data_IF_415930861255
#
_entry.id   IF_415930861255
#
_cell.length_a   1.000
_cell.length_b   1.000
_cell.length_c   1.000
_cell.angle_alpha   90.00
_cell.angle_beta   90.00
_cell.angle_gamma   90.00
#
_symmetry.space_group_name_H-M   'P 1'
#
loop_
_entity.id
_entity.type
_entity.pdbx_description
1 polymer ?
#
# COMPACT_ATOMS: atom_id res chain seq x y z
N UNK A 1 -3.79 21.64 -15.76
CA UNK A 1 -3.09 21.74 -14.48
C UNK A 1 -3.51 21.20 -12.90
N UNK A 2 -2.97 20.80 -12.39
CA UNK A 2 -3.63 19.87 -11.16
C UNK A 2 -4.00 21.00 -10.27
N UNK A 3 -5.16 20.89 -9.67
CA UNK A 3 -5.43 22.15 -8.70
C UNK A 3 -4.74 21.76 -7.42
N UNK A 4 -5.04 23.11 -6.67
CA UNK A 4 -3.72 22.87 -5.75
C UNK A 4 -4.22 21.83 -4.51
N UNK A 5 -5.66 21.86 -4.30
CA UNK A 5 -6.11 20.61 -3.54
C UNK A 5 -5.84 19.22 -3.91
N UNK A 6 -5.83 19.01 -5.03
CA UNK A 6 -5.71 17.80 -5.72
C UNK A 6 -3.91 17.39 -5.36
N UNK A 7 -3.17 18.59 -5.58
CA UNK A 7 -1.41 18.54 -5.70
C UNK A 7 -1.35 17.82 -3.88
N UNK A 8 -2.05 18.67 -2.80
CA UNK A 8 -1.96 18.35 -1.57
C UNK A 8 -2.39 17.08 -1.01
N UNK A 9 -3.99 16.82 -1.89
CA UNK A 9 -4.38 15.41 -0.95
C UNK A 9 -3.00 14.05 -1.95
N UNK A 10 -2.54 14.16 -3.04
CA UNK A 10 -1.07 13.48 -3.77
C UNK A 10 -0.23 13.04 -2.95
N UNK A 11 0.17 14.41 -1.97
CA UNK A 11 1.43 13.59 -1.37
C UNK A 11 1.19 13.64 0.43
N UNK A 12 -0.52 13.70 0.92
CA UNK A 12 -0.87 13.32 1.84
C UNK A 12 -1.27 11.34 1.50
N UNK A 13 -1.11 11.01 0.80
CA UNK A 13 -1.68 9.84 -0.20
C UNK A 13 -0.42 8.90 -0.47
N UNK A 14 0.94 9.54 -1.16
CA UNK A 14 1.62 9.08 -1.36
C UNK A 14 2.47 8.71 -0.10
N UNK A 15 2.86 10.12 1.02
CA UNK A 15 3.50 9.44 2.31
C UNK A 15 2.70 8.27 2.86
N UNK A 16 1.22 8.65 3.28
CA UNK A 16 0.56 7.41 3.52
C UNK A 16 0.81 5.87 3.19
N UNK A 17 1.24 5.56 2.06
CA UNK A 17 1.28 4.33 1.32
C UNK A 17 3.15 4.57 1.10
N UNK A 18 4.11 5.01 1.33
CA UNK A 18 5.19 5.31 1.64
C UNK A 18 5.26 5.25 3.22
N UNK A 19 4.49 4.94 4.10
CA UNK A 19 4.76 4.55 5.34
C UNK A 19 4.04 3.29 5.61
N UNK A 20 3.10 2.88 5.03
CA UNK A 20 2.75 1.37 5.05
C UNK A 20 4.08 0.39 4.75
N UNK A 21 4.47 1.02 3.48
CA UNK A 21 5.67 -0.28 2.55
C UNK A 21 6.70 -0.26 4.23
N UNK A 22 6.89 0.44 4.50
CA UNK A 22 7.95 0.86 5.45
C UNK A 22 7.95 -0.53 6.65
N UNK A 23 6.90 -0.39 6.86
CA UNK A 23 6.25 -2.13 7.79
C UNK A 23 6.26 -3.22 7.26
N UNK A 24 5.23 -2.97 5.67
CA UNK A 24 4.92 -3.98 5.04
C UNK A 24 6.42 -4.86 4.35
N UNK A 25 7.16 -4.31 4.32
CA UNK A 25 8.54 -4.54 3.21
C UNK A 25 9.98 -3.51 3.39
N UNK A 26 10.28 -4.15 4.99
CA UNK A 26 11.19 -3.11 5.31
C UNK A 26 12.72 -3.03 4.60
N UNK A 27 12.72 -4.05 3.25
CA UNK A 27 13.80 -4.14 2.55
C UNK A 27 13.58 -3.21 1.34
N UNK A 28 12.24 -2.52 1.25
CA UNK A 28 12.57 -1.80 0.27
C UNK A 28 12.84 -0.15 0.69
N UNK A 29 14.03 0.65 0.88
CA UNK A 29 14.36 1.66 1.02
C UNK A 29 13.80 2.69 0.67
N UNK A 30 13.29 3.01 -0.73
CA UNK A 30 13.01 4.08 -1.39
C UNK A 30 11.36 3.11 -2.56
N UNK A 31 10.52 3.04 -2.10
CA UNK A 31 9.29 2.69 -2.55
C UNK A 31 9.42 3.24 -4.01
N UNK A 32 9.17 3.38 -4.97
CA UNK A 32 8.58 4.04 -6.25
C UNK A 32 7.52 3.89 -6.26
N UNK A 33 6.45 4.89 -6.24
CA UNK A 33 5.00 5.14 -6.48
C UNK A 33 4.66 5.78 -7.59
N UNK A 34 3.78 5.29 -8.37
CA UNK A 34 3.58 5.53 -9.77
C UNK A 34 2.41 5.72 -10.06
N UNK A 35 2.22 6.46 -10.78
CA UNK A 35 1.09 6.32 -12.01
C UNK A 35 0.50 6.66 -13.05
N UNK A 36 -0.53 6.20 -13.97
CA UNK A 36 -0.23 6.14 -15.42
C UNK A 36 -1.43 6.12 -15.76
N UNK A 37 -2.03 7.05 -17.17
CA UNK A 37 -3.30 7.10 -18.01
C UNK A 37 -3.21 6.38 -19.28
N UNK A 38 -4.28 5.22 -19.58
CA UNK A 38 -3.90 5.11 -20.85
C UNK A 38 -5.54 4.75 -20.77
N UNK A 39 -5.55 5.65 -22.19
CA UNK A 39 -6.99 6.16 -22.85
C UNK A 39 -7.32 5.01 -23.94
N UNK A 40 -8.71 4.76 -23.95
CA UNK A 40 -9.04 3.55 -24.85
C UNK A 40 -9.54 4.49 -26.18
N UNK A 41 -8.99 4.07 -27.51
CA UNK A 41 -8.62 4.40 -28.81
C UNK A 41 -10.71 4.32 -29.07
N UNK A 42 -11.14 3.70 -28.14
CA UNK A 42 -12.69 3.89 -28.83
C UNK A 42 -13.86 4.34 -28.27
N UNK A 43 -13.55 4.63 -27.21
CA UNK A 43 -14.54 5.73 -26.11
C UNK A 43 -13.98 6.95 -26.52
N UNK A 44 -12.62 7.71 -26.11
CA UNK A 44 -12.04 8.14 -25.80
C UNK A 44 -12.42 8.41 -24.54
N UNK A 45 -12.29 7.79 -23.48
CA UNK A 45 -12.09 7.50 -22.09
C UNK A 45 -11.06 6.66 -21.79
N UNK A 46 -10.48 6.87 -20.46
CA UNK A 46 -9.46 6.31 -20.13
C UNK A 46 -9.28 5.25 -18.44
N UNK A 47 -8.18 5.01 -18.67
CA UNK A 47 -7.94 4.26 -17.26
C UNK A 47 -6.86 4.97 -16.52
N UNK A 48 -7.30 5.05 -15.05
CA UNK A 48 -5.63 4.98 -14.42
C UNK A 48 -5.11 4.29 -13.72
N UNK A 49 -4.08 4.12 -13.40
CA UNK A 49 -3.08 2.75 -12.79
C UNK A 49 -2.27 3.49 -12.03
N UNK A 50 -2.16 3.02 -10.70
CA UNK A 50 -1.54 3.20 -9.67
C UNK A 50 -0.54 2.04 -9.07
N UNK A 51 0.71 2.04 -9.04
CA UNK A 51 1.35 0.88 -8.73
C UNK A 51 2.52 1.33 -7.58
N UNK A 52 3.00 0.58 -7.00
CA UNK A 52 3.98 0.79 -5.79
C UNK A 52 5.17 -0.69 -6.66
N UNK A 53 6.33 0.11 -6.64
CA UNK A 53 6.88 -0.80 -7.15
C UNK A 53 8.76 -0.47 -6.39
N UNK A 54 9.25 -2.30 -6.55
CA UNK A 54 10.73 -2.21 -5.84
C UNK A 54 11.57 -1.85 -6.18
N UNK A 55 13.03 -1.44 -5.78
CA UNK A 55 14.20 -1.14 -6.46
C UNK A 55 14.81 -2.33 -6.90
N UNK A 56 14.21 -3.35 -7.66
CA UNK A 56 14.62 -4.24 -8.60
C UNK A 56 13.55 -4.48 -10.15
N UNK A 57 12.59 -2.99 -9.73
CA UNK A 57 11.62 -2.66 -10.55
C UNK A 57 10.69 -3.60 -10.67
N UNK A 58 10.33 -4.42 -9.47
CA UNK A 58 9.04 -5.77 -9.89
C UNK A 58 8.10 -4.71 -9.34
N UNK A 59 6.88 -4.66 -9.58
CA UNK A 59 5.62 -4.58 -8.79
C UNK A 59 5.17 -5.06 -7.57
N UNK A 60 4.50 -4.38 -6.72
CA UNK A 60 4.25 -5.20 -5.24
C UNK A 60 2.95 -4.92 -5.10
N UNK A 61 2.34 -3.61 -5.53
CA UNK A 61 1.04 -3.42 -5.69
C UNK A 61 0.74 -2.37 -6.50
N UNK A 62 -0.73 -2.74 -7.51
CA UNK A 62 -1.14 -1.98 -8.20
C UNK A 62 -2.77 -2.32 -8.27
N UNK A 63 -3.08 -1.51 -8.74
CA UNK A 63 -4.42 -0.64 -8.96
C UNK A 63 -4.97 0.16 -10.05
N UNK A 64 -6.14 -0.75 -10.81
CA UNK A 64 -6.75 -0.06 -11.50
C UNK A 64 -8.25 0.58 -11.28
N UNK A 65 -8.13 1.69 -11.62
CA UNK A 65 -9.07 2.93 -11.58
C UNK A 65 -9.93 3.13 -12.72
N UNK A 66 -10.86 2.66 -13.03
CA UNK A 66 -11.86 2.80 -14.48
C UNK A 66 -12.10 4.53 -14.60
N UNK A 67 -13.38 4.41 -14.77
CA UNK A 67 -13.63 6.19 -14.89
C UNK A 67 -13.40 7.00 -13.37
N UNK A 68 -12.72 7.79 -13.93
CA UNK A 68 -12.49 8.47 -12.70
C UNK A 68 -10.93 9.53 -12.59
N UNK A 69 -10.20 9.89 -11.50
CA UNK A 69 -9.26 10.64 -11.93
C UNK A 69 -7.52 9.70 -11.13
N UNK A 70 -6.69 10.71 -11.10
CA UNK A 70 -5.84 9.93 -10.89
C UNK A 70 -5.34 9.74 -8.76
N UNK A 71 -6.21 10.72 -8.20
CA UNK A 71 -6.27 11.03 -6.93
C UNK A 71 -7.26 10.12 -6.23
N UNK A 72 -8.03 9.19 -7.02
CA UNK A 72 -9.41 7.73 -6.94
C UNK A 72 -8.23 6.65 -7.02
N UNK A 73 -7.45 6.54 -8.01
CA UNK A 73 -6.49 5.47 -8.60
C UNK A 73 -5.48 5.05 -7.01
N UNK A 74 -4.95 6.56 -7.00
CA UNK A 74 -3.72 6.61 -5.49
C UNK A 74 -4.06 6.20 -4.28
N UNK A 75 -6.13 6.32 -3.88
CA UNK A 75 -6.68 6.01 -2.78
C UNK A 75 -7.14 4.79 -3.15
N UNK A 76 -7.00 4.00 -3.60
CA UNK A 76 -7.30 2.47 -4.20
C UNK A 76 -5.83 1.50 -3.70
N UNK A 77 -4.88 2.36 -4.47
CA UNK A 77 -3.69 1.80 -3.56
C UNK A 77 -3.11 1.86 -2.05
N UNK A 78 -4.01 3.14 -1.94
CA UNK A 78 -3.58 3.11 -0.48
C UNK A 78 -4.38 2.31 0.34
N UNK A 79 -5.80 1.70 -0.17
CA UNK A 79 -6.72 1.10 0.24
C UNK A 79 -5.72 -0.01 0.46
N UNK A 80 -5.35 -0.50 -0.94
CA UNK A 80 -4.74 -2.16 -0.94
C UNK A 80 -3.32 -2.20 0.39
N UNK A 81 -2.46 -1.12 0.01
CA UNK A 81 -1.67 -1.04 1.27
C UNK A 81 -1.91 -1.05 2.66
N UNK A 82 -3.27 -0.48 2.71
CA UNK A 82 -3.23 -0.27 4.15
C UNK A 82 -4.41 -1.46 5.11
N UNK A 83 -5.22 -2.44 3.98
CA UNK A 83 -5.70 -3.85 4.19
C UNK A 83 -4.77 -4.71 4.75
N UNK A 84 -3.64 -4.99 3.89
CA UNK A 84 -2.70 -5.48 4.03
C UNK A 84 -1.81 -5.30 5.06
N UNK A 85 -1.41 -3.88 5.39
CA UNK A 85 -0.88 -3.73 7.13
C UNK A 85 -1.83 -4.11 8.06
N UNK A 86 -2.81 -4.21 7.76
CA UNK A 86 -3.92 -4.64 9.08
C UNK A 86 -3.41 -6.20 8.66
N UNK A 87 -3.99 -7.22 7.77
CA UNK A 87 -3.76 -8.69 7.81
C UNK A 87 -2.51 -8.79 8.46
N UNK A 88 -0.95 -8.79 7.99
CA UNK A 88 -0.28 -8.61 8.97
C UNK A 88 0.03 -8.06 10.60
N UNK A 89 -0.41 -7.15 10.92
CA UNK A 89 -0.52 -6.64 12.32
C UNK A 89 -1.41 -7.95 13.07
N UNK A 90 -2.53 -8.41 12.60
CA UNK A 90 -3.32 -9.38 13.07
C UNK A 90 -2.79 -10.89 13.34
N UNK A 91 -1.74 -11.20 12.35
CA UNK A 91 -1.24 -12.59 12.10
C UNK A 91 -0.31 -12.09 13.17
N UNK A 92 0.20 -11.13 13.65
CA UNK A 92 1.53 -10.50 14.37
C UNK A 92 1.13 -10.64 16.14
N UNK A 93 -0.01 -10.16 16.00
CA UNK A 93 -1.10 -10.57 17.17
C UNK A 93 -1.12 -12.18 17.51
N UNK A 94 -2.14 -12.54 16.75
CA UNK A 94 -2.09 -14.09 16.70
C UNK A 94 -0.99 -15.25 17.41
N UNK A 95 0.46 -14.74 16.79
CA UNK A 95 2.03 -15.61 17.00
C UNK A 95 1.89 -14.69 19.04
N UNK A 96 1.50 -13.65 18.78
CA UNK A 96 2.49 -13.34 20.03
C UNK A 96 1.19 -14.11 21.02
N UNK A 97 0.09 -14.21 20.61
CA UNK A 97 -1.14 -15.30 22.16
C UNK A 97 -0.24 -16.96 22.07
N UNK A 98 -0.25 -17.07 21.01
CA UNK A 98 0.59 -18.19 20.68
C UNK A 98 1.70 -18.80 21.58
N UNK A 99 2.70 -17.61 21.46
CA UNK A 99 4.02 -17.27 22.49
C UNK A 99 3.70 -17.45 23.49
N UNK A 100 2.65 -16.37 24.06
CA UNK A 100 2.02 -16.38 25.62
C UNK A 100 2.11 -17.29 25.90
N UNK A 101 1.14 -18.54 25.54
CA UNK A 101 0.83 -19.41 25.46
C UNK A 101 1.56 -20.41 26.20
N UNK A 102 2.80 -20.47 25.28
CA UNK A 102 3.90 -21.64 25.33
C UNK A 102 4.75 -20.92 26.69
N UNK A 103 4.62 -19.72 26.71
CA UNK A 103 5.68 -18.96 28.02
C UNK A 103 5.35 -19.40 29.14
N UNK A 104 4.06 -19.70 29.53
CA UNK A 104 3.36 -20.13 30.63
C UNK A 104 3.37 -21.75 31.01
N UNK A 105 3.34 -22.49 30.09
CA UNK A 105 4.07 -24.13 30.58
C UNK A 105 5.63 -24.78 30.73
N UNK A 106 6.35 -23.38 30.40
CA UNK A 106 7.83 -23.70 30.53
C UNK A 106 8.84 -23.33 31.96
N UNK A 107 8.20 -22.26 32.69
CA UNK A 107 9.15 -21.79 33.74
C UNK A 107 8.88 -22.37 34.70
N UNK A 108 8.89 -23.30 35.18
CA UNK A 108 9.49 -23.70 36.40
C UNK A 108 11.02 -22.78 36.93
N UNK A 109 10.47 -21.63 37.99
CA UNK A 109 11.61 -21.30 38.40
C UNK A 109 12.56 -22.01 39.17
N UNK A 110 13.66 -22.80 39.56
CA UNK A 110 14.66 -23.73 39.99
C UNK A 110 15.39 -22.59 40.88
#
# INVERSE_FOLDING_TARGET
MASFPDEMQMLAIHNQIAYNLRILRPDIKTPIITSSFEKSPRTNQGTWTAAVWSNDSKVIFTTVQGEGNVVDAMRRLLLLTSVSLREMMNEWEDLNEEFAKVGVEGVEYI
#
